data_IF_002067595172
#
_entry.id   IF_002067595172
#
_cell.length_a   1.000
_cell.length_b   1.000
_cell.length_c   1.000
_cell.angle_alpha   90.00
_cell.angle_beta   90.00
_cell.angle_gamma   90.00
#
_symmetry.space_group_name_H-M   'P 1'
#
loop_
_entity.id
_entity.type
_entity.pdbx_description
1 polymer ?
#
# COMPACT_ATOMS: atom_id res chain seq x y z
N UNK A 1 -16.27 21.96 23.30
CA UNK A 1 -16.32 22.55 21.61
C UNK A 1 -15.29 21.61 21.31
N UNK A 2 -16.47 20.93 20.29
CA UNK A 2 -15.81 19.39 19.71
C UNK A 2 -16.63 19.30 18.35
N UNK A 3 -16.68 20.26 17.59
CA UNK A 3 -17.14 20.66 16.60
C UNK A 3 -16.99 19.81 15.04
N UNK A 4 -15.69 19.21 15.25
CA UNK A 4 -14.24 18.86 14.19
C UNK A 4 -14.34 17.05 13.88
N UNK A 5 -14.70 16.67 14.96
CA UNK A 5 -14.58 15.38 15.29
C UNK A 5 -15.35 14.49 13.86
N UNK A 6 -16.56 15.15 13.37
CA UNK A 6 -17.84 14.14 12.53
C UNK A 6 -17.66 14.08 11.38
N UNK A 7 -16.61 14.78 10.58
CA UNK A 7 -15.93 15.05 9.00
C UNK A 7 -14.98 14.95 8.37
N UNK A 8 -14.13 13.96 8.96
CA UNK A 8 -13.01 13.05 8.69
C UNK A 8 -13.42 11.82 7.77
N UNK A 9 -12.78 11.82 6.28
CA UNK A 9 -13.25 10.70 5.44
C UNK A 9 -12.92 9.67 5.88
N UNK A 10 -11.72 9.35 6.93
CA UNK A 10 -11.25 8.28 8.06
C UNK A 10 -10.97 9.05 9.40
N UNK A 11 -12.17 8.70 10.10
CA UNK A 11 -12.20 8.76 11.25
C UNK A 11 -12.65 7.28 11.96
N UNK A 12 -13.03 7.38 13.46
CA UNK A 12 -13.07 6.08 14.08
C UNK A 12 -14.42 5.22 13.53
N UNK A 13 -15.37 6.32 12.96
CA UNK A 13 -16.37 5.03 12.60
C UNK A 13 -16.03 4.33 11.54
N UNK A 14 -15.38 5.41 10.51
CA UNK A 14 -14.96 4.39 9.33
C UNK A 14 -13.76 3.09 9.98
N UNK A 15 -13.06 3.52 10.29
CA UNK A 15 -11.75 1.75 11.08
C UNK A 15 -12.95 1.10 11.47
N UNK A 16 -13.72 1.49 12.65
CA UNK A 16 -14.71 0.63 13.34
C UNK A 16 -15.72 0.03 12.22
N UNK A 17 -16.11 0.45 11.19
CA UNK A 17 -17.04 -0.49 9.92
C UNK A 17 -16.52 -1.08 9.68
N UNK A 18 -15.05 -0.78 8.60
CA UNK A 18 -13.91 -1.14 7.48
C UNK A 18 -13.15 -2.55 8.03
N UNK A 19 -13.06 -2.14 9.31
CA UNK A 19 -11.56 -3.06 9.83
C UNK A 19 -11.67 -3.71 11.25
N UNK A 20 -12.92 -3.04 12.12
CA UNK A 20 -12.94 -3.89 13.33
C UNK A 20 -14.10 -4.48 13.62
N UNK A 21 -14.99 -4.18 12.78
CA UNK A 21 -16.40 -5.14 12.82
C UNK A 21 -16.29 -6.34 12.62
N UNK A 22 -16.05 -7.27 12.59
CA UNK A 22 -16.25 -9.05 12.37
C UNK A 22 -17.46 -9.04 11.12
N UNK A 23 -18.42 -8.18 11.26
CA UNK A 23 -19.61 -8.43 10.03
C UNK A 23 -18.87 -7.78 8.55
N UNK A 24 -18.58 -6.47 8.73
CA UNK A 24 -18.40 -5.34 7.70
C UNK A 24 -17.11 -5.42 7.29
N UNK A 25 -15.71 -6.07 8.16
CA UNK A 25 -14.47 -5.72 7.83
C UNK A 25 -14.33 -6.23 6.03
N UNK A 26 -13.04 -5.30 5.75
CA UNK A 26 -12.97 -5.64 4.23
C UNK A 26 -11.69 -6.09 4.04
N UNK A 27 -10.94 -6.74 5.70
CA UNK A 27 -9.54 -7.36 5.45
C UNK A 27 -9.44 -8.09 7.18
N UNK A 28 -8.63 -8.80 7.51
CA UNK A 28 -8.09 -9.63 8.75
C UNK A 28 -6.76 -9.38 8.60
N UNK A 29 -6.03 -9.50 10.01
CA UNK A 29 -4.65 -9.28 10.11
C UNK A 29 -3.91 -11.10 9.67
N UNK A 30 -4.80 -12.12 9.39
CA UNK A 30 -4.36 -13.25 8.99
C UNK A 30 -3.61 -13.18 7.54
N UNK A 31 -4.61 -12.30 7.26
CA UNK A 31 -5.24 -12.20 5.19
C UNK A 31 -3.45 -11.05 4.99
N UNK A 32 -3.51 -9.92 6.08
CA UNK A 32 -2.29 -8.97 6.00
C UNK A 32 -0.90 -9.78 5.90
N UNK A 33 -1.13 -10.47 7.02
CA UNK A 33 0.33 -11.33 7.30
C UNK A 33 0.37 -12.39 6.04
N UNK A 34 -0.39 -13.55 5.50
CA UNK A 34 -0.24 -13.90 4.22
C UNK A 34 0.83 -13.20 2.78
N UNK A 35 0.11 -11.31 2.71
CA UNK A 35 -0.03 -10.72 1.81
C UNK A 35 1.35 -10.20 2.08
N UNK A 36 2.31 -9.59 3.80
CA UNK A 36 3.10 -9.45 3.92
C UNK A 36 4.45 -10.57 3.58
N UNK A 37 3.60 -11.83 4.10
CA UNK A 37 4.98 -13.26 3.52
C UNK A 37 4.99 -13.23 1.97
N UNK A 38 3.87 -13.44 1.34
CA UNK A 38 3.99 -13.20 -0.22
C UNK A 38 5.23 -12.23 -0.60
N UNK A 39 4.67 -10.94 -0.32
CA UNK A 39 5.76 -9.96 -0.53
C UNK A 39 7.58 -10.15 -0.12
N UNK A 40 7.62 -10.48 1.29
CA UNK A 40 8.76 -10.90 1.91
C UNK A 40 9.68 -12.19 0.90
N UNK A 41 8.50 -13.32 0.48
CA UNK A 41 9.15 -14.12 -0.16
C UNK A 41 9.28 -13.91 -2.26
N UNK A 42 8.91 -13.06 -2.25
CA UNK A 42 9.16 -12.66 -3.62
C UNK A 42 10.59 -11.63 -3.78
N UNK A 43 10.72 -10.59 -2.62
CA UNK A 43 11.43 -9.86 -2.58
C UNK A 43 13.01 -10.82 -2.10
N UNK A 44 12.88 -11.81 -1.24
CA UNK A 44 14.06 -12.70 -0.97
C UNK A 44 14.58 -13.59 -2.33
N UNK A 45 13.32 -14.00 -2.88
CA UNK A 45 13.60 -15.04 -4.22
C UNK A 45 14.37 -14.20 -5.34
N UNK A 46 14.38 -12.60 -5.42
CA UNK A 46 14.82 -11.99 -6.41
C UNK A 46 16.16 -11.20 -6.04
N UNK A 47 16.58 -11.35 -5.10
CA UNK A 47 17.87 -11.23 -4.29
C UNK A 47 17.56 -9.44 -3.90
N UNK A 48 16.40 -8.80 -3.31
CA UNK A 48 16.70 -7.52 -3.17
C UNK A 48 16.70 -7.49 -2.05
N UNK A 49 17.48 -6.68 -1.06
CA UNK A 49 17.41 -6.75 0.05
C UNK A 49 16.84 -5.23 0.99
N UNK A 50 16.15 -6.14 2.22
CA UNK A 50 15.09 -5.14 2.82
C UNK A 50 15.24 -4.42 4.07
N UNK A 51 15.94 -3.10 4.39
CA UNK A 51 16.47 -2.42 5.68
C UNK A 51 15.58 -1.91 6.28
N UNK A 52 14.44 -1.08 5.08
CA UNK A 52 13.03 0.25 5.65
C UNK A 52 12.15 -0.62 4.72
N UNK A 53 11.01 -0.22 5.33
CA UNK A 53 9.77 -0.22 5.04
C UNK A 53 9.35 1.02 5.46
N UNK A 54 8.40 1.43 4.60
CA UNK A 54 7.52 2.30 4.72
C UNK A 54 5.97 1.83 4.09
N UNK A 55 5.04 1.65 4.97
CA UNK A 55 4.12 1.62 4.56
C UNK A 55 2.86 2.70 4.58
N UNK A 56 2.69 2.91 3.49
CA UNK A 56 2.11 4.31 3.14
C UNK A 56 0.01 4.21 2.93
N UNK A 57 -0.22 4.44 3.85
CA UNK A 57 -1.80 4.36 3.96
C UNK A 57 -1.52 3.11 5.12
N UNK A 58 -0.90 3.16 6.28
CA UNK A 58 -0.37 1.64 7.04
C UNK A 58 -1.93 1.84 7.69
N UNK A 59 -2.94 2.34 8.15
CA UNK A 59 -4.09 2.64 8.93
C UNK A 59 -3.72 1.65 10.15
N UNK A 60 -4.75 0.23 10.17
CA UNK A 60 -4.12 0.13 11.71
C UNK A 60 -2.70 -0.94 11.82
N UNK A 61 -1.89 -0.67 11.11
CA UNK A 61 -0.54 -1.53 10.67
C UNK A 61 -1.08 -2.97 10.48
N UNK A 62 -1.46 -3.66 10.31
CA UNK A 62 -1.51 -5.39 10.33
C UNK A 62 -0.65 -6.03 9.51
N UNK A 63 -0.16 -5.13 8.92
CA UNK A 63 1.48 -5.90 8.45
C UNK A 63 2.64 -6.00 8.91
N UNK A 64 2.49 -4.64 10.16
CA UNK A 64 3.75 -4.69 10.98
C UNK A 64 4.30 -5.83 11.69
N UNK A 65 3.26 -6.41 12.44
CA UNK A 65 3.77 -7.76 13.17
C UNK A 65 4.40 -8.56 12.16
N UNK A 66 4.08 -9.14 10.64
CA UNK A 66 4.36 -10.03 10.14
C UNK A 66 5.67 -9.88 9.43
N UNK A 67 5.89 -8.61 9.25
CA UNK A 67 7.42 -7.98 8.51
C UNK A 67 8.31 -8.03 9.61
N UNK A 68 8.18 -7.48 11.09
CA UNK A 68 8.99 -7.86 12.14
C UNK A 68 9.89 -9.04 12.45
N UNK A 69 8.64 -10.27 11.81
CA UNK A 69 8.79 -11.60 12.09
C UNK A 69 9.96 -11.96 10.81
N UNK A 70 9.37 -11.68 9.75
CA UNK A 70 9.69 -12.07 8.32
C UNK A 70 10.74 -11.33 7.41
N UNK A 71 11.43 -10.38 8.49
CA UNK A 71 12.27 -9.32 7.92
C UNK A 71 12.98 -8.73 9.30
N UNK A 72 13.37 -9.10 10.29
CA UNK A 72 13.55 -8.68 11.76
C UNK A 72 14.84 -7.31 11.57
N UNK A 73 15.77 -7.46 10.49
CA UNK A 73 16.19 -6.34 10.45
C UNK A 73 15.75 -5.17 9.84
N UNK A 74 15.27 -5.16 9.44
CA UNK A 74 13.88 -3.76 8.59
C UNK A 74 13.22 -3.16 9.59
N UNK A 75 13.45 -1.59 9.20
CA UNK A 75 12.55 -0.93 10.26
C UNK A 75 11.55 -0.73 9.61
N UNK A 76 10.68 -0.70 10.30
CA UNK A 76 8.91 -0.23 9.78
C UNK A 76 8.63 0.68 10.34
N UNK A 77 7.89 1.77 8.90
CA UNK A 77 7.64 3.00 9.32
C UNK A 77 6.14 3.15 8.75
N UNK A 78 4.98 3.61 9.65
CA UNK A 78 4.08 3.61 9.03
C UNK A 78 3.78 5.16 8.61
N UNK A 79 3.08 5.65 7.51
CA UNK A 79 2.66 6.82 7.03
C UNK A 79 1.24 6.58 7.37
N UNK A 80 -0.07 7.86 7.25
CA UNK A 80 -1.07 7.70 7.72
C UNK A 80 -1.58 8.91 7.70
N UNK A 81 -2.85 9.40 6.87
CA UNK A 81 -3.66 10.91 6.86
C UNK A 81 -4.52 11.23 7.64
N UNK A 82 -4.86 9.56 8.82
CA UNK A 82 -6.01 9.77 9.77
C UNK A 82 -5.15 10.38 11.03
N UNK A 83 -5.52 11.70 11.37
CA UNK A 83 -5.24 12.12 12.56
C UNK A 83 -5.05 11.25 13.82
N UNK A 84 -6.35 10.85 13.97
CA UNK A 84 -6.56 9.24 15.14
C UNK A 84 -6.19 8.18 14.91
N UNK A 85 -5.67 7.99 13.51
CA UNK A 85 -4.84 6.35 13.77
C UNK A 85 -3.25 7.01 13.97
N UNK A 86 -2.66 8.27 13.59
CA UNK A 86 -1.60 8.79 14.05
C UNK A 86 -1.18 9.12 15.53
N UNK A 87 -2.08 9.53 16.22
CA UNK A 87 -2.25 9.74 17.59
C UNK A 87 -2.26 8.59 18.37
N UNK A 88 -3.08 7.59 17.92
CA UNK A 88 -3.12 6.08 18.52
C UNK A 88 -2.15 5.16 18.27
N UNK A 89 -1.25 5.09 17.49
CA UNK A 89 -0.35 3.97 16.77
C UNK A 89 1.06 4.51 16.50
N UNK A 90 1.33 6.23 16.93
CA UNK A 90 2.18 6.96 16.66
C UNK A 90 2.80 6.98 15.17
N UNK A 91 2.21 6.63 14.24
CA UNK A 91 2.18 6.63 12.77
C UNK A 91 3.21 8.43 12.93
N UNK A 92 3.88 8.28 11.44
CA UNK A 92 3.88 9.52 10.99
C UNK A 92 2.41 10.04 10.61
N UNK A 93 2.31 11.15 10.62
CA UNK A 93 0.74 12.08 9.79
C UNK A 93 1.49 12.88 8.17
N UNK A 94 0.45 12.26 7.22
CA UNK A 94 0.90 13.10 6.00
C UNK A 94 0.26 11.86 4.56
N UNK A 95 0.49 12.59 3.75
CA UNK A 95 0.03 12.12 2.23
C UNK A 95 0.67 11.31 1.69
N UNK A 96 0.20 10.42 0.53
CA UNK A 96 0.90 9.82 0.18
C UNK A 96 1.31 10.47 -1.02
N UNK A 97 1.06 11.50 -1.46
CA UNK A 97 0.91 12.42 -2.46
C UNK A 97 2.03 13.33 -2.51
N UNK A 98 2.66 14.12 -1.22
CA UNK A 98 3.50 14.53 -1.00
C UNK A 98 4.72 14.09 -0.04
N UNK A 99 4.51 13.25 0.74
CA UNK A 99 5.46 13.05 2.16
C UNK A 99 6.58 12.97 1.79
N UNK A 100 7.86 13.66 2.16
CA UNK A 100 8.70 13.92 1.65
C UNK A 100 9.93 13.38 3.24
N UNK A 101 10.46 11.79 3.21
CA UNK A 101 11.48 11.85 4.09
C UNK A 101 13.16 11.96 4.12
N UNK A 102 13.56 12.09 4.98
CA UNK A 102 14.68 12.32 5.25
C UNK A 102 16.03 11.53 3.46
N UNK A 103 15.37 10.08 3.61
CA UNK A 103 16.00 9.02 2.71
C UNK A 103 14.88 8.01 2.08
N UNK A 104 14.96 7.96 0.95
CA UNK A 104 14.22 6.57 0.55
C UNK A 104 13.86 5.35 1.38
N UNK A 105 13.52 4.24 0.91
CA UNK A 105 12.75 3.20 1.70
C UNK A 105 13.11 2.20 0.68
N UNK A 106 13.84 0.88 1.33
CA UNK A 106 13.99 -0.47 0.64
C UNK A 106 13.03 -0.73 -0.22
N UNK A 107 11.90 -0.94 0.58
CA UNK A 107 10.07 -1.35 0.22
C UNK A 107 9.29 -0.10 0.87
N UNK A 108 8.94 0.17 -0.34
CA UNK A 108 7.60 0.92 -0.05
C UNK A 108 6.22 0.26 -0.22
N UNK A 109 4.88 -0.01 0.91
CA UNK A 109 3.89 -0.62 0.52
C UNK A 109 2.70 0.54 -0.06
N UNK A 110 1.79 0.74 -0.68
CA UNK A 110 1.07 1.08 -0.64
C UNK A 110 -0.18 0.34 -1.21
N UNK A 111 -0.75 -0.12 -0.41
CA UNK A 111 -2.28 -0.90 -0.15
C UNK A 111 -3.45 -0.41 -0.15
N UNK A 112 -4.73 -0.31 -1.20
CA UNK A 112 -5.82 0.02 -0.98
C UNK A 112 -5.51 1.84 -0.93
N UNK A 113 -5.35 2.28 -0.70
CA UNK A 113 -4.67 3.58 -0.88
C UNK A 113 -5.29 4.71 -2.26
N UNK A 114 -4.66 4.36 -3.36
CA UNK A 114 -4.62 5.10 -4.37
C UNK A 114 -6.68 5.63 -4.96
N UNK A 115 -7.14 4.34 -4.42
CA UNK A 115 -8.62 4.65 -5.16
C UNK A 115 -8.99 5.79 -4.21
N UNK A 116 -8.34 6.62 -3.09
CA UNK A 116 -9.13 7.07 -2.74
C UNK A 116 -8.91 8.78 -2.89
N UNK A 117 -7.95 9.11 -3.68
CA UNK A 117 -7.53 9.91 -4.33
C UNK A 117 -7.73 10.05 -5.98
N UNK A 118 -8.37 11.62 -6.17
CA UNK A 118 -8.83 11.84 -7.27
C UNK A 118 -7.82 12.36 -8.43
N UNK A 119 -7.96 12.00 -9.59
CA UNK A 119 -7.08 11.27 -10.71
C UNK A 119 -6.00 12.07 -11.10
N UNK A 120 -5.42 13.56 -10.23
CA UNK A 120 -4.71 14.44 -10.45
C UNK A 120 -3.45 14.18 -9.02
N UNK A 121 -4.14 13.44 -8.23
CA UNK A 121 -3.31 13.02 -6.78
C UNK A 121 -3.19 11.73 -7.00
N UNK A 122 -3.60 10.79 -7.71
CA UNK A 122 -3.34 9.55 -7.23
C UNK A 122 -2.25 9.51 -8.65
N UNK A 123 -1.88 10.08 -9.70
CA UNK A 123 -0.83 10.50 -10.24
C UNK A 123 0.01 10.61 -9.75
N UNK A 124 0.12 11.74 -9.03
CA UNK A 124 1.23 12.79 -8.39
C UNK A 124 1.96 11.34 -7.30
N UNK A 125 0.93 10.92 -6.57
CA UNK A 125 1.33 9.72 -5.70
C UNK A 125 1.69 8.69 -6.34
N UNK A 126 1.69 8.36 -7.49
CA UNK A 126 2.46 6.95 -7.88
C UNK A 126 3.93 7.84 -8.38
N UNK A 127 3.94 8.97 -9.06
CA UNK A 127 5.40 9.63 -8.66
C UNK A 127 6.26 9.89 -8.13
N UNK A 128 5.74 9.96 -6.76
CA UNK A 128 5.97 10.58 -4.89
C UNK A 128 6.41 9.33 -4.54
N UNK A 129 5.64 7.81 -4.61
CA UNK A 129 5.90 6.20 -4.63
C UNK A 129 7.21 6.19 -5.26
N UNK A 130 7.63 6.26 -6.26
CA UNK A 130 8.96 5.83 -7.06
C UNK A 130 9.86 6.98 -6.21
N UNK A 131 9.77 8.27 -6.07
CA UNK A 131 10.53 8.84 -5.23
C UNK A 131 10.87 8.11 -3.97
N UNK A 132 10.18 7.67 -3.24
CA UNK A 132 10.00 7.58 -1.60
C UNK A 132 10.81 5.33 -1.72
N UNK A 133 10.73 5.20 -3.14
CA UNK A 133 11.28 3.76 -3.09
C UNK A 133 12.53 3.20 -3.54
N UNK A 134 13.62 2.81 -2.78
CA UNK A 134 14.83 2.63 -3.19
C UNK A 134 15.03 1.88 -3.95
N UNK A 135 14.50 0.52 -3.84
CA UNK A 135 14.61 -0.60 -4.57
C UNK A 135 12.88 -1.43 -4.78
N UNK A 136 12.14 -1.27 -4.01
CA UNK A 136 10.99 -2.08 -4.35
C UNK A 136 9.19 -1.36 -3.82
N UNK A 137 8.22 -1.51 -4.62
CA UNK A 137 7.25 -0.74 -3.87
C UNK A 137 6.39 -1.98 -4.59
N UNK A 138 5.82 -2.26 -3.25
CA UNK A 138 4.27 -3.19 -3.34
C UNK A 138 2.99 -2.17 -2.94
N UNK A 139 2.12 -2.04 -4.52
CA UNK A 139 1.15 -1.67 -4.80
C UNK A 139 -0.39 -2.21 -5.00
N UNK A 140 -1.51 -2.24 -4.64
CA UNK A 140 -2.80 -2.53 -4.64
C UNK A 140 -3.70 -1.03 -4.80
N UNK A 141 -4.63 -1.52 -5.69
CA UNK A 141 -5.61 -0.56 -5.37
C UNK A 141 -7.15 -1.00 -5.74
N UNK A 142 -8.26 -0.82 -5.78
CA UNK A 142 -9.41 -1.25 -6.00
C UNK A 142 -9.64 -0.49 -7.37
N UNK A 143 -9.76 -1.79 -8.15
CA UNK A 143 -9.68 -0.81 -9.71
C UNK A 143 -10.91 -1.17 -10.26
N UNK A 144 -11.64 -0.78 -12.03
CA UNK A 144 -12.91 -0.82 -11.90
C UNK A 144 -12.81 -2.24 -12.84
N UNK A 145 -11.68 -3.17 -12.84
CA UNK A 145 -12.35 -4.71 -13.22
C UNK A 145 -12.24 -5.23 -11.94
N UNK A 146 -11.68 -5.49 -11.23
CA UNK A 146 -11.70 -5.97 -9.45
C UNK A 146 -13.18 -5.07 -9.12
N UNK A 147 -13.77 -4.47 -9.18
CA UNK A 147 -14.98 -3.57 -8.50
C UNK A 147 -16.19 -4.29 -9.88
N UNK A 148 -16.24 -5.13 -10.69
CA UNK A 148 -17.13 -5.77 -11.21
C UNK A 148 -17.08 -6.74 -11.03
N UNK A 149 -16.01 -7.80 -10.65
CA UNK A 149 -15.54 -9.22 -11.15
C UNK A 149 -15.00 -9.74 -9.48
N UNK A 150 -14.18 -8.82 -8.66
CA UNK A 150 -13.41 -9.72 -7.43
C UNK A 150 -14.12 -9.05 -6.17
N UNK A 151 -14.49 -8.08 -6.10
CA UNK A 151 -15.17 -7.46 -4.82
C UNK A 151 -16.34 -7.47 -4.41
N UNK A 152 -16.55 -8.03 -2.57
CA UNK A 152 -17.97 -7.64 -2.07
C UNK A 152 -18.34 -6.29 -1.98
N UNK A 153 -18.91 -6.01 -3.20
CA UNK A 153 -19.37 -4.36 -2.90
C UNK A 153 -20.26 -4.02 -1.46
N UNK A 154 -21.03 -5.11 -0.65
CA UNK A 154 -21.83 -4.77 0.57
C UNK A 154 -20.85 -4.60 1.21
N UNK A 155 -19.75 -5.05 1.30
CA UNK A 155 -18.41 -4.55 2.34
C UNK A 155 -17.70 -3.68 2.46
N UNK A 156 -17.29 -3.16 0.64
CA UNK A 156 -16.48 -2.42 0.05
C UNK A 156 -16.94 -0.61 0.27
N UNK A 157 -16.11 -0.38 0.59
CA UNK A 157 -16.29 1.65 0.41
C UNK A 157 -16.63 1.95 -1.08
N UNK A 158 -17.54 2.60 -1.09
CA UNK A 158 -18.11 3.28 -1.98
C UNK A 158 -17.57 4.50 -2.75
N UNK A 159 -16.94 5.61 -1.47
CA UNK A 159 -16.54 6.37 -1.78
C UNK A 159 -15.11 6.65 -2.58
N UNK A 160 -14.68 6.02 -3.60
CA UNK A 160 -13.85 5.70 -4.26
C UNK A 160 -13.80 6.14 -5.77
N UNK A 161 -12.72 6.60 -6.34
CA UNK A 161 -12.36 6.84 -8.03
C UNK A 161 -12.11 5.73 -8.35
N UNK A 162 -12.76 5.04 -9.25
CA UNK A 162 -12.76 3.79 -9.79
C UNK A 162 -11.64 4.22 -11.12
N UNK A 163 -10.83 3.49 -11.63
CA UNK A 163 -9.68 3.18 -12.33
C UNK A 163 -9.39 2.20 -13.12
N UNK A 164 -9.15 1.87 -14.67
CA UNK A 164 -8.76 0.97 -14.94
C UNK A 164 -7.38 0.08 -14.36
N UNK A 165 -7.28 -1.11 -14.04
CA UNK A 165 -5.73 -1.39 -14.12
C UNK A 165 -4.84 -1.07 -14.53
N UNK A 166 -5.03 -1.08 -16.24
CA UNK A 166 -4.18 -0.26 -17.23
C UNK A 166 -3.82 0.76 -16.97
N UNK A 167 -4.70 1.70 -16.54
CA UNK A 167 -4.55 3.02 -15.38
C UNK A 167 -3.26 2.97 -15.07
N UNK A 168 -3.37 2.24 -13.71
CA UNK A 168 -2.26 1.83 -13.20
C UNK A 168 -0.80 1.09 -13.30
N UNK A 169 -1.00 0.57 -13.88
CA UNK A 169 -0.01 -0.14 -14.78
C UNK A 169 1.38 0.69 -15.58
N UNK A 170 0.40 1.85 -16.66
CA UNK A 170 0.97 2.58 -17.60
C UNK A 170 2.32 3.46 -16.67
N UNK A 171 1.50 4.14 -15.67
CA UNK A 171 2.07 4.92 -14.94
C UNK A 171 3.13 4.57 -14.33
N UNK A 172 3.37 3.27 -13.29
CA UNK A 172 4.04 2.36 -12.15
C UNK A 172 5.47 1.83 -13.34
N UNK A 173 5.10 1.86 -14.78
CA UNK A 173 5.94 1.23 -15.86
C UNK A 173 6.96 2.23 -16.08
N UNK A 174 6.90 3.02 -15.98
CA UNK A 174 7.52 4.67 -16.24
C UNK A 174 8.58 4.83 -15.26
N UNK A 175 8.76 3.85 -13.88
CA UNK A 175 9.71 3.89 -12.93
C UNK A 175 10.08 2.40 -12.48
N UNK A 176 8.98 1.50 -12.68
CA UNK A 176 9.30 0.25 -12.23
C UNK A 176 9.32 -0.77 -13.54
N UNK A 177 9.62 -2.13 -12.62
CA UNK A 177 10.11 -3.23 -13.66
C UNK A 177 8.53 -4.19 -12.69
N UNK A 178 7.45 -4.93 -13.41
CA UNK A 178 6.72 -5.59 -12.34
C UNK A 178 7.32 -6.61 -12.33
N UNK A 179 7.14 -7.82 -11.26
CA UNK A 179 7.98 -9.13 -10.89
C UNK A 179 6.07 -9.85 -10.43
N UNK A 180 5.25 -9.65 -10.69
CA UNK A 180 4.00 -10.07 -10.40
C UNK A 180 3.38 -9.64 -8.70
N UNK A 181 1.90 -9.79 -9.07
CA UNK A 181 1.61 -10.30 -7.72
C UNK A 181 1.43 -8.76 -6.78
N UNK A 182 1.28 -7.59 -7.75
CA UNK A 182 1.50 -6.36 -7.25
C UNK A 182 3.16 -5.70 -6.76
N UNK A 183 4.11 -6.42 -7.11
CA UNK A 183 5.06 -6.01 -6.27
C UNK A 183 5.96 -5.23 -7.90
N UNK A 184 6.43 -4.31 -7.53
CA UNK A 184 7.34 -3.48 -8.85
C UNK A 184 8.70 -3.60 -8.22
N UNK A 185 9.92 -3.18 -8.93
CA UNK A 185 11.15 -3.00 -8.29
C UNK A 185 11.62 -2.25 -9.52
N UNK A 186 12.39 -0.84 -8.91
CA UNK A 186 12.91 0.25 -9.51
C UNK A 186 13.55 -0.37 -10.70
N UNK A 187 13.97 0.62 -12.16
CA UNK A 187 14.51 0.02 -13.34
C UNK A 187 15.63 -0.14 -13.20
N UNK A 188 16.40 0.58 -12.08
CA UNK A 188 17.80 0.66 -12.20
C UNK A 188 18.21 -0.01 -11.22
N UNK A 189 17.52 -1.16 -10.23
CA UNK A 189 17.71 -2.68 -9.38
C UNK A 189 17.77 -3.58 -10.29
N UNK A 190 18.88 -4.58 -9.95
CA UNK A 190 18.82 -6.04 -10.18
C UNK A 190 18.07 -6.86 -9.54
N UNK A 191 17.20 -7.45 -10.20
CA UNK A 191 16.77 -8.38 -9.44
C UNK A 191 16.35 -9.43 -10.41
N UNK A 192 16.88 -10.56 -9.82
CA UNK A 192 16.80 -11.63 -10.24
C UNK A 192 15.43 -12.75 -10.89
N UNK A 193 15.11 -12.66 -12.25
CA UNK A 193 13.68 -12.99 -12.41
C UNK A 193 13.89 -14.21 -13.01
N UNK A 194 13.27 -15.50 -13.13
CA UNK A 194 13.97 -16.57 -14.04
C UNK A 194 12.52 -15.92 -15.58
N UNK A 195 12.83 -15.94 -16.48
CA UNK A 195 12.30 -16.04 -18.04
C UNK A 195 10.30 -16.81 -17.86
N UNK A 196 9.93 -17.77 -17.08
CA UNK A 196 9.02 -18.50 -17.20
C UNK A 196 8.47 -17.66 -16.07
N UNK A 197 9.38 -16.68 -15.09
CA UNK A 197 8.32 -16.01 -13.61
C UNK A 197 7.77 -14.61 -14.03
N UNK A 198 8.48 -14.29 -15.07
CA UNK A 198 8.31 -12.89 -15.53
C UNK A 198 6.63 -12.78 -15.79
N UNK A 199 6.01 -11.67 -15.53
CA UNK A 199 4.09 -11.48 -15.84
C UNK A 199 4.49 -10.86 -17.51
N UNK A 200 3.62 -11.82 -18.05
CA UNK A 200 3.06 -10.80 -19.46
C UNK A 200 3.27 -9.80 -19.65
N UNK A 201 3.65 -9.35 -21.12
CA UNK A 201 4.26 -7.95 -20.95
C UNK A 201 2.86 -7.02 -21.16
#
# INVERSE_FOLDING_TARGET
MDIKAHNQPFGPAYFRKYYLNRATRVTTAAEMGARAALIAAILRHAGIPVHGILDAGCGLGLMRTAFAELLPRARYRGLEASEYLCARFNWSFGSVVDFRPVKPYDLVICYDVLQYLGERDAARAIVNLAALSRAALYVSALTLEDWRSNCDRSRTDRNVHLRSGLWYRRRLRRHFRHLGFGVWVRRNVTAIVWDMERPAP
#
